data_IF_220836741173
#
_entry.id   IF_220836741173
#
_cell.length_a   1.000
_cell.length_b   1.000
_cell.length_c   1.000
_cell.angle_alpha   90.00
_cell.angle_beta   90.00
_cell.angle_gamma   90.00
#
_symmetry.space_group_name_H-M   'P 1'
#
loop_
_entity.id
_entity.type
_entity.pdbx_description
1 polymer ?
#
# COMPACT_ATOMS: atom_id res chain seq x y z
N UNK A 1 3.56 -2.90 35.65
CA UNK A 1 4.72 -2.53 35.17
C UNK A 1 5.36 -3.27 34.01
N UNK A 2 4.78 -2.20 33.31
CA UNK A 2 5.63 -2.46 31.85
C UNK A 2 6.72 -3.06 31.82
N UNK A 3 7.14 -4.32 31.07
CA UNK A 3 8.37 -5.23 30.73
C UNK A 3 8.74 -4.59 29.04
N UNK A 4 10.53 -4.95 28.74
CA UNK A 4 10.58 -5.16 28.06
C UNK A 4 9.71 -6.09 26.91
N UNK A 5 9.56 -6.97 27.40
CA UNK A 5 8.42 -8.21 26.74
C UNK A 5 7.34 -7.75 26.57
N UNK A 6 6.56 -7.42 27.41
CA UNK A 6 5.40 -6.49 27.12
C UNK A 6 5.45 -5.34 25.84
N UNK A 7 6.37 -4.70 25.78
CA UNK A 7 6.63 -3.65 25.10
C UNK A 7 6.77 -4.25 23.38
N UNK A 8 8.07 -5.39 23.69
CA UNK A 8 8.14 -6.06 22.33
C UNK A 8 6.73 -6.66 21.99
N UNK A 9 5.86 -7.40 23.08
CA UNK A 9 4.74 -7.81 22.14
C UNK A 9 3.89 -6.63 21.83
N UNK A 10 3.66 -5.52 22.32
CA UNK A 10 2.55 -4.60 21.17
C UNK A 10 3.29 -4.10 20.14
N UNK A 11 5.11 -4.11 19.88
CA UNK A 11 5.17 -3.42 18.96
C UNK A 11 5.06 -4.79 17.65
N UNK A 12 5.17 -6.06 18.00
CA UNK A 12 5.07 -7.36 17.14
C UNK A 12 3.49 -7.14 16.87
N UNK A 13 2.74 -6.90 17.90
CA UNK A 13 1.25 -6.98 17.12
C UNK A 13 0.81 -5.59 16.02
N UNK A 14 1.11 -4.90 16.52
CA UNK A 14 1.23 -3.66 15.49
C UNK A 14 1.95 -3.44 13.96
N UNK A 15 2.73 -4.47 14.60
CA UNK A 15 3.05 -4.70 12.69
C UNK A 15 2.87 -5.53 12.02
N UNK A 16 2.04 -6.56 12.81
CA UNK A 16 1.30 -7.98 12.45
C UNK A 16 -0.32 -6.88 11.78
N UNK A 17 -0.49 -6.43 12.51
CA UNK A 17 -2.14 -5.35 12.29
C UNK A 17 -1.70 -4.21 11.18
N UNK A 18 -0.23 -4.00 11.11
CA UNK A 18 0.11 -2.82 9.57
C UNK A 18 -0.46 -3.72 8.47
N UNK A 19 -1.07 -2.94 7.41
CA UNK A 19 -1.16 -2.82 5.71
C UNK A 19 0.02 -3.53 5.35
N UNK A 20 0.03 -4.53 4.27
CA UNK A 20 1.43 -4.87 3.97
C UNK A 20 1.49 -4.48 2.42
N UNK A 21 2.28 -3.35 1.90
CA UNK A 21 1.44 -2.09 0.65
C UNK A 21 3.18 -2.42 -0.20
N UNK A 22 2.85 -2.48 -1.42
CA UNK A 22 4.02 -2.62 -2.37
C UNK A 22 4.36 -1.37 -3.10
N UNK A 23 4.73 -0.69 -2.55
CA UNK A 23 4.84 0.82 -3.29
C UNK A 23 5.85 0.87 -4.59
N UNK A 24 4.75 1.27 -5.91
CA UNK A 24 5.14 1.46 -7.22
C UNK A 24 6.70 2.38 -7.36
N UNK A 25 7.32 2.35 -8.24
CA UNK A 25 8.40 3.12 -8.49
C UNK A 25 7.99 4.50 -8.84
N UNK A 26 6.79 4.98 -9.17
CA UNK A 26 6.49 6.29 -9.32
C UNK A 26 5.59 6.76 -7.74
N UNK A 27 6.26 6.19 -6.89
CA UNK A 27 6.01 7.16 -5.04
C UNK A 27 7.17 7.67 -5.19
N UNK A 28 6.67 8.84 -5.04
CA UNK A 28 7.82 9.80 -4.22
C UNK A 28 8.46 9.19 -2.99
N UNK A 29 9.76 9.31 -2.47
CA UNK A 29 10.69 8.91 -1.70
C UNK A 29 9.86 9.62 -0.09
N UNK A 30 9.53 10.71 -0.05
CA UNK A 30 9.33 11.40 0.89
C UNK A 30 7.86 10.77 1.19
N UNK A 31 6.97 10.43 0.29
CA UNK A 31 5.55 9.76 0.33
C UNK A 31 6.05 8.36 1.16
N UNK A 32 7.21 7.35 1.04
CA UNK A 32 6.73 6.54 1.23
C UNK A 32 7.26 6.33 2.60
N UNK A 33 8.42 7.14 2.67
CA UNK A 33 8.63 7.85 4.64
C UNK A 33 7.15 8.25 5.28
N UNK A 34 6.21 8.98 4.75
CA UNK A 34 4.90 9.37 5.03
C UNK A 34 4.24 7.76 5.86
N UNK A 35 4.27 7.01 4.47
CA UNK A 35 3.73 5.86 5.15
C UNK A 35 3.94 5.13 5.90
N UNK A 36 5.45 4.79 6.09
CA UNK A 36 5.89 4.52 7.08
C UNK A 36 6.26 5.15 8.18
N UNK A 37 6.20 6.40 8.81
CA UNK A 37 6.29 6.91 9.60
C UNK A 37 5.15 7.32 10.33
N UNK A 38 4.31 7.99 9.71
CA UNK A 38 3.15 8.62 9.85
C UNK A 38 1.65 7.25 10.22
N UNK A 39 2.17 6.89 8.88
CA UNK A 39 0.74 5.80 8.57
C UNK A 39 0.83 4.40 9.34
N UNK A 40 2.46 4.09 9.62
CA UNK A 40 2.72 2.85 10.01
C UNK A 40 2.53 1.41 9.28
N UNK A 41 2.69 2.01 7.92
CA UNK A 41 2.34 0.76 6.77
C UNK A 41 3.86 -0.24 6.50
N UNK A 42 3.02 -0.69 6.54
CA UNK A 42 4.24 -2.36 5.92
C UNK A 42 4.61 -2.14 4.28
N UNK A 43 5.66 -1.24 4.50
CA UNK A 43 5.90 -1.02 2.75
C UNK A 43 7.44 -1.33 2.44
N UNK A 44 7.10 -2.51 1.26
CA UNK A 44 8.36 -2.72 0.06
C UNK A 44 8.13 -1.75 -1.10
N UNK A 45 9.07 -0.82 -1.04
CA UNK A 45 9.20 0.05 -2.18
C UNK A 45 10.59 -0.59 -3.30
N UNK A 46 9.72 -0.19 -4.28
CA UNK A 46 10.20 -1.12 -5.67
C UNK A 46 11.86 0.04 -5.58
N UNK A 47 11.57 0.38 -5.66
CA UNK A 47 13.15 1.74 -6.10
C UNK A 47 14.32 1.48 -4.84
N UNK A 48 14.02 0.84 -3.70
CA UNK A 48 14.93 0.20 -2.97
C UNK A 48 15.66 -0.98 -3.30
N UNK A 49 14.93 -1.90 -4.32
CA UNK A 49 15.38 -2.85 -4.89
C UNK A 49 15.74 -3.08 -6.30
N UNK A 50 17.38 -3.83 -6.45
CA UNK A 50 17.58 -3.46 -7.87
C UNK A 50 17.38 -4.14 -8.77
N UNK A 51 16.91 -5.21 -8.56
CA UNK A 51 16.60 -6.10 -9.21
C UNK A 51 14.75 -6.18 -9.13
N UNK A 52 14.31 -5.01 -8.81
CA UNK A 52 12.59 -4.83 -9.09
C UNK A 52 12.28 -3.27 -9.62
N UNK A 53 13.63 -2.12 -9.77
CA UNK A 53 13.64 -0.99 -10.35
C UNK A 53 13.44 -1.61 -12.02
N UNK A 54 13.99 -2.20 -12.27
CA UNK A 54 13.17 -2.78 -14.24
C UNK A 54 12.44 -3.36 -14.39
N UNK A 55 11.86 -3.85 -13.55
CA UNK A 55 10.27 -4.62 -13.38
C UNK A 55 9.44 -3.80 -14.38
N UNK A 56 8.68 -4.97 -15.23
CA UNK A 56 7.40 -4.21 -15.73
C UNK A 56 6.42 -4.29 -14.85
N UNK A 57 5.28 -3.51 -15.28
CA UNK A 57 3.84 -3.07 -14.20
C UNK A 57 3.28 -4.30 -14.49
N UNK A 58 3.64 -5.48 -15.27
CA UNK A 58 2.74 -7.07 -14.90
C UNK A 58 3.60 -7.64 -13.88
N UNK A 59 4.82 -7.75 -14.07
CA UNK A 59 5.53 -8.24 -13.15
C UNK A 59 5.33 -8.08 -12.03
N UNK A 60 5.29 -6.51 -11.40
CA UNK A 60 4.89 -5.90 -10.33
C UNK A 60 3.98 -5.92 -9.94
N UNK A 61 2.78 -5.94 -10.66
CA UNK A 61 1.42 -6.58 -10.30
C UNK A 61 1.51 -8.34 -9.84
N UNK A 62 2.21 -9.06 -10.33
CA UNK A 62 2.30 -10.43 -9.95
C UNK A 62 3.08 -10.93 -8.45
N UNK A 63 4.02 -9.90 -8.43
CA UNK A 63 4.90 -9.90 -7.07
C UNK A 63 4.58 -9.25 -5.92
N UNK A 64 3.05 -8.51 -6.17
CA UNK A 64 2.93 -8.14 -5.21
C UNK A 64 1.34 -8.88 -4.56
N UNK A 65 0.90 -9.75 -5.48
CA UNK A 65 0.30 -10.67 -5.37
C UNK A 65 0.87 -11.83 -4.28
N UNK A 66 2.26 -12.49 -4.98
CA UNK A 66 2.88 -13.63 -4.11
C UNK A 66 3.41 -13.27 -2.62
N UNK A 67 3.67 -11.95 -2.85
CA UNK A 67 3.99 -11.03 -1.68
C UNK A 67 3.05 -10.69 -0.45
N UNK A 68 1.34 -10.99 -1.04
CA UNK A 68 0.20 -10.59 -0.20
C UNK A 68 0.20 -9.29 0.43
N UNK A 69 0.67 -8.44 -1.03
CA UNK A 69 0.71 -6.93 -0.33
C UNK A 69 0.01 -5.96 -1.39
N UNK A 70 -0.72 -5.08 -0.81
CA UNK A 70 -1.73 -3.99 -1.84
C UNK A 70 -0.76 -3.30 -2.17
N UNK A 71 -0.80 -3.70 -3.65
CA UNK A 71 -0.21 -2.76 -4.68
C UNK A 71 -0.44 -1.00 -4.42
N UNK A 72 0.40 -0.60 -4.62
CA UNK A 72 -0.73 0.91 -4.14
C UNK A 72 0.71 1.65 -5.15
N UNK A 73 0.19 2.72 -5.97
CA UNK A 73 0.70 3.46 -7.41
C UNK A 73 -0.26 4.45 -7.80
N UNK A 74 0.83 5.66 -8.87
CA UNK A 74 0.39 6.54 -9.48
C UNK A 74 -0.31 6.34 -10.60
N UNK A 75 0.00 4.85 -11.35
CA UNK A 75 0.05 4.81 -12.44
C UNK A 75 -1.71 4.31 -12.37
N UNK A 76 -2.38 5.13 -13.56
CA UNK A 76 -3.23 4.50 -14.21
C UNK A 76 -3.35 3.62 -14.78
N UNK A 77 -2.23 3.14 -15.88
CA UNK A 77 -2.46 2.17 -16.54
C UNK A 77 -3.34 0.81 -15.97
N UNK A 78 -2.91 0.22 -14.41
CA UNK A 78 -3.63 -0.28 -13.40
C UNK A 78 -4.87 -0.84 -13.42
N UNK A 79 -5.40 0.57 -14.11
CA UNK A 79 -7.11 0.90 -14.12
C UNK A 79 -7.50 -0.06 -14.75
N UNK A 80 -7.21 -0.89 -16.02
CA UNK A 80 -7.28 -2.01 -16.88
C UNK A 80 -7.19 -3.00 -16.37
N UNK A 81 -8.58 -3.53 -16.19
CA UNK A 81 -9.12 -4.72 -15.26
C UNK A 81 -8.57 -5.37 -16.49
N UNK A 82 -8.35 -5.81 -17.62
CA UNK A 82 -7.92 -6.61 -18.93
C UNK A 82 -6.27 -7.08 -18.15
N UNK A 83 -5.80 -6.06 -17.97
CA UNK A 83 -4.25 -6.21 -17.92
C UNK A 83 -3.75 -6.41 -16.34
N UNK A 84 -4.71 -6.01 -15.72
CA UNK A 84 -4.45 -6.16 -14.58
C UNK A 84 -5.87 -6.72 -13.69
N UNK A 85 -6.15 -8.20 -14.12
CA UNK A 85 -7.21 -8.46 -13.11
C UNK A 85 -7.46 -8.41 -12.38
N UNK A 86 -8.62 -7.67 -11.38
CA UNK A 86 -8.54 -7.28 -9.65
C UNK A 86 -8.73 -8.76 -9.01
N UNK A 87 -9.19 -9.80 -9.85
CA UNK A 87 -9.48 -11.13 -9.10
C UNK A 87 -8.21 -11.75 -8.84
N UNK A 88 -6.84 -11.16 -9.75
CA UNK A 88 -5.86 -11.72 -9.77
C UNK A 88 -5.05 -11.00 -8.37
N UNK A 89 -5.27 -10.20 -7.81
CA UNK A 89 -4.85 -9.41 -6.99
C UNK A 89 -4.77 -9.36 -5.64
N UNK A 90 -3.54 -9.10 -4.77
CA UNK A 90 -3.83 -8.66 -3.66
C UNK A 90 -4.20 -7.69 -3.52
N UNK A 91 -4.94 -6.55 -3.66
CA UNK A 91 -5.82 -5.59 -3.81
C UNK A 91 -4.67 -4.19 -4.81
N UNK A 92 -4.97 -3.55 -5.01
CA UNK A 92 -4.84 -2.64 -6.16
C UNK A 92 -5.02 -0.86 -5.64
N UNK A 93 -4.58 -0.19 -5.44
CA UNK A 93 -5.10 1.09 -5.17
C UNK A 93 -4.38 2.01 -6.15
N UNK A 94 -4.87 2.79 -6.92
CA UNK A 94 -4.40 3.49 -7.39
C UNK A 94 -4.85 5.34 -7.15
N UNK A 95 -3.78 6.29 -6.75
CA UNK A 95 -4.16 7.07 -6.11
C UNK A 95 -3.95 8.25 -7.41
N UNK A 96 -4.76 9.32 -7.78
CA UNK A 96 -4.39 10.37 -8.22
C UNK A 96 -4.23 11.53 -7.44
N UNK A 97 -3.35 12.43 -7.55
CA UNK A 97 -3.19 13.52 -6.74
C UNK A 97 -2.30 14.72 -7.52
N UNK A 98 -2.81 15.77 -7.24
CA UNK A 98 -1.72 16.74 -8.10
C UNK A 98 -0.12 17.04 -7.33
N UNK A 99 -0.23 16.36 -6.35
CA UNK A 99 1.46 17.29 -5.59
C UNK A 99 1.14 16.25 -4.56
N UNK A 100 2.75 16.30 -3.82
CA UNK A 100 2.41 14.82 -2.55
C UNK A 100 1.71 15.43 -1.36
N UNK A 101 1.42 16.25 -1.08
CA UNK A 101 0.53 17.08 0.16
C UNK A 101 -0.58 16.68 0.21
N UNK A 102 -0.78 16.81 -0.56
CA UNK A 102 -2.75 16.31 -1.45
C UNK A 102 -2.62 14.57 -1.42
N UNK A 103 -1.52 14.16 -2.22
CA UNK A 103 -1.60 12.75 -2.03
C UNK A 103 -1.57 11.52 -0.66
N UNK A 104 -0.49 12.47 0.62
CA UNK A 104 -0.28 12.18 1.76
C UNK A 104 -1.81 12.28 2.12
N UNK A 105 -2.85 12.75 1.91
CA UNK A 105 -4.40 13.51 2.35
C UNK A 105 -4.68 11.89 2.13
N UNK A 106 -4.84 11.57 0.54
CA UNK A 106 -5.60 11.15 0.49
C UNK A 106 -5.34 9.41 0.78
N UNK A 107 -3.62 9.24 1.12
CA UNK A 107 -2.87 8.67 1.77
C UNK A 107 -3.65 8.15 3.50
N UNK A 108 -3.51 8.97 4.10
CA UNK A 108 -4.34 9.24 5.60
C UNK A 108 -5.88 8.51 5.26
N UNK A 109 -6.66 9.14 4.48
CA UNK A 109 -8.10 8.84 4.45
C UNK A 109 -7.93 7.61 4.22
N UNK A 110 -7.41 6.80 3.13
CA UNK A 110 -7.32 5.29 2.69
C UNK A 110 -7.56 4.71 4.19
N UNK A 111 -6.18 4.94 4.59
CA UNK A 111 -5.81 4.54 6.17
C UNK A 111 -6.68 4.22 7.11
N UNK A 112 -7.63 5.44 7.21
CA UNK A 112 -8.44 5.63 8.35
C UNK A 112 -10.21 4.67 7.40
N UNK A 113 -10.31 5.06 6.49
CA UNK A 113 -11.33 4.07 5.14
C UNK A 113 -11.10 2.75 5.00
N UNK A 114 -10.03 2.40 4.75
CA UNK A 114 -9.92 0.92 4.22
C UNK A 114 -9.28 0.01 5.00
N UNK A 115 -8.37 0.74 5.70
CA UNK A 115 -7.26 -0.48 6.32
C UNK A 115 -7.80 -0.35 7.78
N UNK A 116 -8.07 0.97 8.08
CA UNK A 116 -8.34 0.70 9.88
C UNK A 116 -10.09 0.86 9.70
N UNK A 117 -10.75 1.09 9.35
CA UNK A 117 -11.98 0.98 9.23
C UNK A 117 -13.02 -0.24 10.69
N UNK A 118 -13.56 0.19 11.20
CA UNK A 118 -14.23 -0.60 12.31
C UNK A 118 -14.66 -1.78 11.97
N UNK A 119 -14.34 -3.17 12.31
CA UNK A 119 -14.43 -4.54 11.88
C UNK A 119 -13.27 -5.42 10.68
N UNK A 120 -12.34 -3.70 10.50
CA UNK A 120 -11.69 -4.08 9.60
C UNK A 120 -11.59 -5.08 8.52
N UNK A 121 -11.81 -4.18 6.76
CA UNK A 121 -11.27 -4.93 5.51
C UNK A 121 -9.89 -6.21 5.85
N UNK A 122 -10.27 -6.99 5.63
CA UNK A 122 -9.06 -8.19 5.76
C UNK A 122 -7.60 -7.47 4.94
N UNK A 123 -6.86 -7.49 5.39
CA UNK A 123 -5.36 -6.85 4.56
C UNK A 123 -4.50 -7.92 4.29
N UNK A 124 -3.92 -8.08 3.67
CA UNK A 124 -4.47 -7.47 2.12
C UNK A 124 -5.54 -7.04 1.34
N UNK A 125 -6.36 -6.37 0.25
CA UNK A 125 -7.84 -6.35 0.15
C UNK A 125 -7.75 -7.02 -1.40
N UNK A 126 -7.43 -8.54 -1.18
CA UNK A 126 -7.54 -9.18 -1.96
C UNK A 126 -8.63 -9.09 -2.85
N UNK A 127 -8.08 -9.12 -4.15
CA UNK A 127 -9.26 -9.23 -5.32
C UNK A 127 -9.78 -7.77 -5.10
N UNK A 128 -9.35 -6.82 -4.69
CA UNK A 128 -10.39 -5.68 -4.89
C UNK A 128 -8.89 -4.24 -5.56
N UNK A 129 -9.97 -3.82 -6.29
CA UNK A 129 -9.00 -2.56 -6.95
C UNK A 129 -10.05 -1.27 -6.74
N UNK A 130 -9.47 -0.28 -6.18
CA UNK A 130 -9.95 1.23 -6.05
C UNK A 130 -8.89 2.27 -6.58
N UNK A 131 -9.41 2.91 -7.39
CA UNK A 131 -8.90 4.59 -7.70
C UNK A 131 -9.46 5.29 -6.49
N UNK A 132 -8.31 5.92 -6.36
CA UNK A 132 -8.92 6.95 -5.44
C UNK A 132 -8.28 8.43 -5.78
N UNK A 133 -8.89 9.26 -5.69
CA UNK A 133 -8.53 10.83 -6.36
C UNK A 133 -9.20 12.14 -5.33
N UNK A 134 -8.63 12.73 -5.60
CA UNK A 134 -9.49 13.93 -4.96
C UNK A 134 -10.71 14.70 -5.59
N UNK A 135 -11.41 15.14 -4.48
CA UNK A 135 -12.96 16.05 -5.26
C UNK A 135 -14.31 15.20 -5.62
N UNK A 136 -13.77 13.93 -5.03
CA UNK A 136 -14.98 12.64 -5.28
C UNK A 136 -15.87 12.11 -3.32
#
# INVERSE_FOLDING_TARGET
MGTLSSELNEHIARLADAPRIYADANIPNGVVTYMRTRLGWDVLFVMEHDDLRRARDTEHFRLARQLGRTLVTLDRDYIDDRSFPPAESAGVIVFSAPDEVRLCKLLKDADRTVFRADGAAPLPLEGRKIHWQIGE
#
